data_IF_637555677262
#
_entry.id   IF_637555677262
#
_cell.length_a   1.000
_cell.length_b   1.000
_cell.length_c   1.000
_cell.angle_alpha   90.00
_cell.angle_beta   90.00
_cell.angle_gamma   90.00
#
_symmetry.space_group_name_H-M   'P 1'
#
loop_
_entity.id
_entity.type
_entity.pdbx_description
1 polymer ?
#
# COMPACT_ATOMS: atom_id res chain seq x y z
N UNK A 1 -13.32 -22.73 20.65
CA UNK A 1 -13.58 -22.56 19.47
C UNK A 1 -11.86 -21.49 19.17
N UNK A 2 -11.58 -22.20 17.80
CA UNK A 2 -10.10 -21.82 17.39
C UNK A 2 -10.10 -20.68 17.16
N UNK A 3 -8.73 -19.55 17.75
CA UNK A 3 -8.59 -18.81 17.96
C UNK A 3 -8.16 -17.99 16.37
N UNK A 4 -9.57 -16.94 16.01
CA UNK A 4 -9.01 -16.13 15.06
C UNK A 4 -8.06 -15.13 14.76
N UNK A 5 -7.33 -14.92 13.84
CA UNK A 5 -6.25 -14.56 13.56
C UNK A 5 -6.03 -13.40 12.11
N UNK A 6 -6.07 -12.25 12.28
CA UNK A 6 -5.84 -11.40 11.30
C UNK A 6 -4.19 -10.74 10.66
N UNK A 7 -3.31 -11.28 9.42
CA UNK A 7 -2.14 -10.74 9.30
C UNK A 7 -2.74 -9.41 9.54
N UNK A 8 -1.52 -8.49 9.12
CA UNK A 8 -1.73 -6.96 8.64
C UNK A 8 -0.07 -7.01 8.39
N UNK A 9 0.12 -7.14 7.17
CA UNK A 9 1.83 -6.93 6.64
C UNK A 9 2.03 -7.75 5.64
N UNK A 10 2.99 -7.86 5.08
CA UNK A 10 3.41 -9.11 3.87
C UNK A 10 3.32 -10.21 3.80
N UNK A 11 3.67 -10.35 2.32
CA UNK A 11 3.46 -12.11 2.62
C UNK A 11 4.89 -12.70 3.09
N UNK A 12 5.33 -11.98 4.18
CA UNK A 12 6.27 -12.77 5.06
C UNK A 12 5.85 -12.89 6.65
N UNK A 13 4.72 -12.38 6.47
CA UNK A 13 4.16 -12.63 7.75
C UNK A 13 2.59 -13.60 7.55
N UNK A 14 2.09 -13.47 6.22
CA UNK A 14 1.01 -14.44 5.75
C UNK A 14 1.48 -15.75 5.38
N UNK A 15 2.26 -16.05 4.62
CA UNK A 15 2.67 -17.13 4.20
C UNK A 15 3.26 -17.77 5.30
N UNK A 16 4.11 -18.02 6.10
CA UNK A 16 4.30 -18.49 7.26
C UNK A 16 3.18 -18.74 8.48
N UNK A 17 1.95 -17.95 8.53
CA UNK A 17 0.71 -18.16 9.46
C UNK A 17 -0.43 -19.11 8.31
N UNK A 18 -0.38 -19.13 7.27
CA UNK A 18 -0.96 -19.98 6.16
C UNK A 18 -0.06 -21.73 6.47
N UNK A 19 0.77 -21.32 6.43
CA UNK A 19 1.66 -23.01 6.70
C UNK A 19 1.43 -22.96 8.24
N UNK A 20 1.60 -22.54 9.04
CA UNK A 20 1.23 -22.92 10.62
C UNK A 20 -0.32 -23.30 10.63
N UNK A 21 -1.39 -22.84 10.14
CA UNK A 21 -2.29 -22.38 9.82
C UNK A 21 -2.83 -24.23 10.06
N UNK A 22 -2.27 -24.70 9.56
CA UNK A 22 -1.99 -26.54 9.04
C UNK A 22 -1.90 -27.39 9.71
N UNK A 23 -1.08 -26.98 11.08
CA UNK A 23 -0.49 -27.59 12.21
C UNK A 23 -1.22 -27.48 13.47
N UNK A 24 -1.56 -25.97 13.78
CA UNK A 24 -2.31 -25.67 15.31
C UNK A 24 -3.64 -25.30 14.82
N UNK A 25 -4.09 -25.24 15.75
CA UNK A 25 -5.38 -24.87 16.10
C UNK A 25 -6.57 -23.30 16.05
N UNK A 26 -5.53 -22.89 14.88
CA UNK A 26 -6.30 -21.03 14.80
C UNK A 26 -6.63 -21.07 13.35
N UNK A 27 -7.35 -19.85 13.16
CA UNK A 27 -7.97 -19.92 11.71
C UNK A 27 -7.61 -18.74 11.28
N UNK A 28 -7.11 -17.99 9.84
CA UNK A 28 -6.92 -17.12 9.54
C UNK A 28 -7.78 -16.41 8.89
N UNK A 29 -8.31 -15.16 9.08
CA UNK A 29 -9.19 -14.32 8.58
C UNK A 29 -8.67 -13.29 7.88
N UNK A 30 -8.61 -13.15 6.62
CA UNK A 30 -8.16 -12.38 5.64
C UNK A 30 -9.82 -11.35 4.91
N UNK A 31 -10.36 -11.47 5.18
CA UNK A 31 -11.56 -11.21 5.01
C UNK A 31 -11.57 -9.68 4.68
N UNK A 32 -11.10 -9.26 5.75
CA UNK A 32 -10.77 -7.52 6.63
C UNK A 32 -9.86 -6.67 5.63
N UNK A 33 -8.99 -7.84 4.92
CA UNK A 33 -7.42 -7.42 4.40
C UNK A 33 -7.68 -6.69 3.51
N UNK A 34 -7.68 -5.44 3.05
CA UNK A 34 -7.69 -4.76 1.40
C UNK A 34 -6.54 -5.25 0.44
N UNK A 35 -5.61 -5.47 1.55
CA UNK A 35 -4.16 -5.65 0.51
C UNK A 35 -3.08 -5.65 1.92
N UNK A 36 -1.95 -5.83 0.76
CA UNK A 36 -0.21 -6.18 1.98
C UNK A 36 -0.07 -4.46 2.43
N UNK A 37 0.44 -4.81 3.70
CA UNK A 37 0.76 -3.29 4.30
C UNK A 37 2.44 -3.34 4.95
N UNK A 38 3.43 -2.50 4.95
CA UNK A 38 4.82 -2.81 4.78
C UNK A 38 4.79 -1.62 5.87
N UNK A 39 4.31 -0.32 5.87
CA UNK A 39 4.78 0.60 6.90
C UNK A 39 3.65 0.48 8.15
N UNK A 40 3.98 1.43 9.25
CA UNK A 40 2.83 1.86 9.82
C UNK A 40 1.60 2.68 9.48
N UNK A 41 2.31 3.23 8.98
CA UNK A 41 1.18 4.18 7.87
C UNK A 41 0.11 3.73 7.56
N UNK A 42 0.98 2.50 6.46
CA UNK A 42 -0.29 1.58 6.09
C UNK A 42 -0.83 0.64 6.61
N UNK A 43 -0.43 -0.04 7.43
CA UNK A 43 -0.88 -0.77 8.74
C UNK A 43 -2.35 0.03 9.34
N UNK A 44 -2.13 1.30 9.73
CA UNK A 44 -3.04 2.31 10.43
C UNK A 44 -3.69 2.38 9.54
N UNK A 45 -3.55 2.43 8.58
CA UNK A 45 -5.13 2.86 7.41
C UNK A 45 -5.79 1.73 7.39
N UNK A 46 -4.93 0.43 7.45
CA UNK A 46 -5.91 -0.89 7.58
C UNK A 46 -7.06 -0.95 8.51
N UNK A 47 -6.39 -0.61 9.65
CA UNK A 47 -7.10 -0.41 10.77
C UNK A 47 -8.24 0.76 10.90
N UNK A 48 -8.57 1.52 10.08
CA UNK A 48 -8.79 2.41 9.86
C UNK A 48 -10.44 2.25 9.06
N UNK A 49 -9.78 1.22 8.19
CA UNK A 49 -10.60 0.66 6.90
C UNK A 49 -11.31 -0.54 7.94
N UNK A 50 -10.90 -1.26 8.91
CA UNK A 50 -11.52 -1.81 9.60
C UNK A 50 -12.68 -1.34 10.39
N UNK A 51 -12.25 -0.46 11.40
CA UNK A 51 -13.36 0.65 11.67
C UNK A 51 -14.56 1.21 11.03
N UNK A 52 -13.78 1.65 9.86
CA UNK A 52 -15.70 1.93 9.30
C UNK A 52 -14.57 3.43 8.87
N UNK A 53 -13.70 3.82 9.20
CA UNK A 53 -13.56 5.64 9.46
C UNK A 53 -12.60 5.38 7.85
N UNK A 54 -12.28 4.85 7.22
CA UNK A 54 -11.43 4.62 5.95
C UNK A 54 -12.32 3.79 4.70
N UNK A 55 -12.32 4.69 3.63
CA UNK A 55 -12.29 3.91 2.02
C UNK A 55 -11.77 4.22 1.33
N UNK A 56 -11.04 3.07 0.89
CA UNK A 56 -10.41 3.05 -0.39
C UNK A 56 -10.81 4.10 -1.34
N UNK A 57 -10.52 5.46 -2.31
CA UNK A 57 -10.41 5.61 -3.26
C UNK A 57 -10.65 4.55 -4.17
N UNK A 58 -12.02 4.90 -5.34
CA UNK A 58 -11.95 4.06 -6.56
C UNK A 58 -10.89 4.04 -7.48
N UNK A 59 -10.60 5.42 -7.72
CA UNK A 59 -9.30 6.00 -8.42
C UNK A 59 -7.88 4.97 -7.87
N UNK A 60 -7.82 5.12 -6.51
CA UNK A 60 -6.57 4.13 -5.99
C UNK A 60 -6.52 3.15 -5.84
N UNK A 61 -7.18 2.33 -5.98
CA UNK A 61 -7.56 0.88 -5.53
C UNK A 61 -6.59 0.40 -6.44
N UNK A 62 -6.31 -0.17 -7.60
CA UNK A 62 -5.29 -0.53 -8.00
C UNK A 62 -3.97 -0.63 -7.74
N UNK A 63 -3.75 -0.12 -7.12
CA UNK A 63 -2.26 0.65 -6.17
C UNK A 63 -2.37 0.57 -5.13
N UNK A 64 -3.71 0.50 -4.35
CA UNK A 64 -3.99 0.09 -2.52
C UNK A 64 -4.52 -1.25 -2.72
N UNK A 65 -5.08 -1.70 -3.20
CA UNK A 65 -5.69 -3.05 -2.81
C UNK A 65 -4.71 -4.61 -3.29
N UNK A 66 -4.06 -4.24 -4.59
CA UNK A 66 -3.77 -4.54 -5.79
C UNK A 66 -5.04 -5.52 -7.07
N UNK A 67 -4.24 -5.99 -7.57
CA UNK A 67 -5.24 -6.37 -8.70
C UNK A 67 -6.33 -7.86 -8.23
N UNK A 68 -5.21 -8.53 -7.45
CA UNK A 68 -6.31 -9.59 -7.08
C UNK A 68 -7.03 -9.76 -5.93
N UNK A 69 -7.30 -8.56 -5.43
CA UNK A 69 -8.56 -8.42 -4.45
C UNK A 69 -9.25 -7.70 -4.70
N UNK A 70 -10.75 -8.74 -4.79
CA UNK A 70 -11.91 -8.45 -4.75
C UNK A 70 -12.03 -7.82 -3.69
N UNK A 71 -12.52 -6.08 -3.46
CA UNK A 71 -12.67 -5.83 -2.18
C UNK A 71 -14.21 -6.15 -1.86
N UNK A 72 -14.71 -6.94 -0.87
CA UNK A 72 -16.37 -7.37 -0.98
C UNK A 72 -16.67 -6.16 -0.98
N UNK A 73 -18.38 -6.04 -1.07
CA UNK A 73 -19.11 -4.84 -0.76
C UNK A 73 -18.63 -4.06 1.08
N UNK A 74 -18.67 -3.35 1.25
CA UNK A 74 -18.65 -2.85 2.32
C UNK A 74 -19.10 -2.85 3.78
N UNK A 75 -20.38 -3.92 3.99
CA UNK A 75 -21.25 -4.32 4.40
C UNK A 75 -20.41 -5.71 5.42
N UNK A 76 -20.10 -6.32 4.60
CA UNK A 76 -19.58 -7.64 5.27
C UNK A 76 -18.42 -7.58 5.84
N UNK A 77 -17.87 -6.48 5.99
CA UNK A 77 -16.58 -6.37 6.60
C UNK A 77 -16.41 -6.09 7.99
N UNK A 78 -16.96 -5.20 7.86
CA UNK A 78 -16.99 -4.61 9.61
C UNK A 78 -17.34 -5.78 10.89
N UNK A 79 -18.21 -6.83 10.46
CA UNK A 79 -18.90 -8.13 10.76
C UNK A 79 -17.58 -8.88 11.99
N UNK A 80 -16.98 -8.96 11.35
CA UNK A 80 -16.04 -10.35 11.63
C UNK A 80 -14.44 -9.72 12.14
N UNK A 81 -14.61 -9.09 13.86
CA UNK A 81 -13.53 -9.28 14.14
C UNK A 81 -12.72 -10.51 14.81
N UNK A 82 -11.51 -10.31 14.54
CA UNK A 82 -10.26 -11.34 14.91
C UNK A 82 -9.84 -11.40 16.70
N UNK A 83 -9.63 -12.34 16.86
CA UNK A 83 -9.56 -12.52 17.92
C UNK A 83 -8.09 -11.99 18.29
N UNK A 84 -7.01 -12.21 17.71
CA UNK A 84 -5.42 -11.29 17.69
C UNK A 84 -5.41 -10.88 16.27
N UNK A 85 -4.83 -9.64 16.26
CA UNK A 85 -4.29 -9.11 15.06
C UNK A 85 -2.55 -9.04 15.08
N UNK A 86 -1.79 -9.94 14.41
CA UNK A 86 -0.31 -9.51 14.01
C UNK A 86 -0.07 -8.63 12.80
N UNK A 87 0.67 -8.12 13.35
CA UNK A 87 1.34 -6.29 12.81
C UNK A 87 2.56 -6.54 12.40
N UNK A 88 3.33 -6.77 10.82
CA UNK A 88 4.63 -6.88 10.55
C UNK A 88 4.69 -5.27 10.08
N UNK A 89 5.79 -4.87 10.57
CA UNK A 89 6.50 -3.40 10.03
C UNK A 89 7.77 -3.50 9.09
N UNK A 90 7.49 -3.48 8.32
CA UNK A 90 9.24 -4.16 7.65
C UNK A 90 9.80 -2.75 6.44
N UNK A 91 8.99 -1.87 6.24
CA UNK A 91 9.61 -0.49 5.83
C UNK A 91 9.20 1.04 5.91
N UNK A 92 10.26 1.66 6.51
CA UNK A 92 10.56 2.84 6.75
C UNK A 92 10.01 3.88 5.72
N UNK A 93 9.63 3.11 4.56
CA UNK A 93 9.42 4.17 3.44
C UNK A 93 7.93 4.33 3.00
N UNK A 94 7.10 5.65 3.08
CA UNK A 94 5.85 5.50 3.41
C UNK A 94 5.26 6.07 1.63
N UNK A 95 4.85 5.61 0.60
CA UNK A 95 4.11 6.22 -0.29
C UNK A 95 2.93 6.72 -0.30
N UNK A 96 2.43 7.82 -0.99
CA UNK A 96 0.69 8.20 -0.80
C UNK A 96 0.52 9.14 -1.61
N UNK A 97 -0.54 8.98 -2.37
CA UNK A 97 -0.98 9.86 -3.40
C UNK A 97 -2.38 10.28 -2.47
N UNK A 98 -2.33 12.17 -2.05
CA UNK A 98 -2.98 12.65 -1.20
C UNK A 98 -2.84 12.36 0.22
N UNK A 99 -3.75 12.00 0.65
CA UNK A 99 -3.73 11.63 2.27
C UNK A 99 -3.59 10.07 2.43
N UNK A 100 -4.05 9.17 1.28
CA UNK A 100 -4.29 7.69 1.05
C UNK A 100 -3.07 7.00 0.97
N UNK A 101 -2.47 6.26 2.19
CA UNK A 101 -1.45 5.69 1.75
C UNK A 101 -1.47 4.36 1.16
N UNK A 102 -0.18 3.92 0.03
CA UNK A 102 -0.19 3.17 -1.30
C UNK A 102 1.06 2.28 -0.77
N UNK A 103 0.53 0.80 -1.51
CA UNK A 103 1.66 -0.06 -0.98
C UNK A 103 2.84 -0.11 -2.25
N UNK A 104 4.10 -0.09 -2.42
CA UNK A 104 5.52 0.00 -3.13
C UNK A 104 4.83 -1.05 -4.16
N UNK A 105 4.92 -2.20 -3.99
CA UNK A 105 4.66 -3.14 -4.82
C UNK A 105 3.37 -3.41 -5.90
N UNK A 106 2.03 -2.61 -5.34
CA UNK A 106 1.21 -2.54 -6.04
C UNK A 106 1.58 -1.53 -7.34
N UNK A 107 2.28 0.26 -6.43
CA UNK A 107 2.60 0.92 -7.76
C UNK A 107 4.09 -0.05 -8.54
N UNK A 108 4.61 -0.23 -8.08
CA UNK A 108 5.85 -0.96 -9.01
C UNK A 108 5.18 -1.62 -10.17
N UNK A 109 3.95 -2.68 -9.90
CA UNK A 109 3.14 -4.01 -10.66
C UNK A 109 2.31 -2.77 -11.50
N UNK A 110 1.51 -1.88 -11.31
CA UNK A 110 0.90 -1.12 -11.84
C UNK A 110 1.18 -0.01 -12.87
N UNK A 111 2.58 0.67 -12.25
CA UNK A 111 3.62 1.17 -13.70
C UNK A 111 4.56 0.61 -14.10
N UNK A 112 4.59 -0.61 -14.17
CA UNK A 112 5.64 -1.61 -14.66
C UNK A 112 6.27 -1.25 -15.89
N UNK A 113 5.67 -0.87 -16.59
CA UNK A 113 6.38 -0.14 -17.95
C UNK A 113 7.42 1.35 -17.72
N UNK A 114 6.60 1.84 -16.20
CA UNK A 114 7.50 2.97 -16.69
C UNK A 114 8.49 2.90 -15.51
N UNK A 115 8.25 2.27 -14.54
CA UNK A 115 9.31 1.57 -13.41
C UNK A 115 10.74 0.21 -14.18
N UNK A 116 10.30 0.09 -15.28
CA UNK A 116 10.97 -1.13 -16.09
C UNK A 116 12.60 -0.51 -16.34
N UNK A 117 12.95 0.54 -16.77
CA UNK A 117 13.93 1.34 -16.55
C UNK A 117 14.41 1.88 -15.59
N UNK A 118 15.52 1.57 -14.94
CA UNK A 118 15.99 1.82 -14.30
C UNK A 118 17.10 3.24 -13.20
N UNK A 119 16.94 3.79 -14.52
CA UNK A 119 17.91 5.49 -14.90
C UNK A 119 16.54 6.19 -14.70
N UNK A 120 15.34 5.73 -14.98
CA UNK A 120 14.05 6.43 -14.66
C UNK A 120 12.87 6.18 -13.80
N UNK A 121 13.52 5.50 -13.14
CA UNK A 121 13.02 4.90 -11.76
C UNK A 121 13.64 5.52 -10.65
N UNK A 122 15.09 5.71 -10.86
CA UNK A 122 16.02 6.31 -10.03
C UNK A 122 16.03 7.98 -10.11
N UNK A 123 15.51 8.61 -11.25
CA UNK A 123 15.04 9.86 -11.18
C UNK A 123 13.50 10.09 -10.66
N UNK A 124 12.87 9.69 -10.91
CA UNK A 124 11.49 9.82 -10.31
C UNK A 124 11.48 9.74 -8.76
N UNK A 125 11.92 8.78 -8.21
CA UNK A 125 11.85 8.65 -6.99
C UNK A 125 12.71 9.89 -6.57
N UNK A 126 13.93 10.16 -6.91
CA UNK A 126 14.70 11.32 -6.34
C UNK A 126 13.62 12.77 -6.65
N UNK A 127 12.79 12.43 -7.40
CA UNK A 127 12.02 13.64 -8.04
C UNK A 127 10.31 14.08 -6.56
N UNK A 128 10.35 12.10 -6.67
CA UNK A 128 8.53 12.70 -5.64
C UNK A 128 8.99 12.35 -4.28
N UNK A 129 10.21 12.97 -3.75
CA UNK A 129 10.17 13.08 -2.36
C UNK A 129 10.33 14.04 -1.61
N UNK A 130 8.94 13.80 0.00
CA UNK A 130 8.30 15.07 0.07
C UNK A 130 9.44 16.13 0.63
N UNK A 131 9.03 17.06 0.78
CA UNK A 131 9.86 18.53 1.25
C UNK A 131 10.76 19.00 0.60
N UNK A 132 10.92 18.38 -0.88
CA UNK A 132 11.55 19.55 -1.67
C UNK A 132 11.01 20.42 -2.83
N UNK A 133 11.15 21.84 -3.11
CA UNK A 133 10.84 22.36 -3.99
C UNK A 133 10.97 21.71 -5.51
N UNK A 134 10.33 20.37 -5.68
CA UNK A 134 10.94 19.45 -6.84
C UNK A 134 9.53 19.55 -7.87
N UNK A 135 8.30 20.16 -7.50
CA UNK A 135 6.95 19.46 -8.34
C UNK A 135 6.95 19.93 -9.50
N UNK A 136 8.02 21.22 -9.60
CA UNK A 136 8.06 21.48 -11.80
C UNK A 136 9.63 20.47 -11.77
N UNK A 137 10.47 20.59 -11.45
CA UNK A 137 11.44 19.37 -12.20
C UNK A 137 10.60 18.00 -11.85
N UNK A 138 9.67 17.58 -11.36
CA UNK A 138 9.12 16.14 -11.46
C UNK A 138 7.95 16.44 -12.89
N UNK A 139 7.44 17.62 -12.86
CA UNK A 139 6.44 17.29 -13.82
C UNK A 139 7.40 17.63 -15.58
N UNK A 140 7.99 18.55 -15.15
CA UNK A 140 8.82 18.57 -16.26
C UNK A 140 9.33 17.20 -16.90
N UNK A 141 9.98 16.27 -16.28
CA UNK A 141 10.34 15.02 -15.77
C UNK A 141 9.75 14.25 -16.62
N UNK A 142 8.54 13.81 -16.09
CA UNK A 142 7.51 13.71 -16.78
C UNK A 142 6.85 13.49 -17.85
N UNK A 143 6.74 14.75 -18.48
CA UNK A 143 6.27 15.11 -19.42
C UNK A 143 7.42 14.63 -20.53
N UNK A 144 8.68 15.12 -20.43
CA UNK A 144 9.83 14.32 -21.42
C UNK A 144 9.88 13.12 -21.35
N UNK A 145 9.23 12.17 -20.49
CA UNK A 145 9.28 10.57 -20.66
C UNK A 145 7.79 10.27 -21.84
N UNK A 146 8.21 9.72 -23.16
CA UNK A 146 7.34 9.04 -23.61
C UNK A 146 6.45 7.68 -23.46
N UNK A 147 6.68 7.05 -22.35
CA UNK A 147 5.97 6.16 -21.63
C UNK A 147 5.31 6.76 -20.93
N UNK A 148 5.20 8.01 -20.19
CA UNK A 148 4.31 8.40 -19.39
C UNK A 148 3.01 8.93 -20.89
N UNK A 149 3.80 9.56 -21.62
CA UNK A 149 2.73 10.43 -22.75
C UNK A 149 1.60 9.52 -23.35
N UNK A 150 1.97 8.21 -22.97
CA UNK A 150 1.33 7.23 -23.78
C UNK A 150 -0.20 6.16 -22.81
N UNK A 151 0.40 7.01 -21.57
CA UNK A 151 -0.11 6.73 -20.47
C UNK A 151 -1.55 7.31 -20.18
N UNK A 152 -3.08 6.45 -19.88
CA UNK A 152 -4.20 7.44 -19.83
C UNK A 152 -4.10 8.41 -19.06
N UNK A 153 -5.07 9.87 -18.71
CA UNK A 153 -5.31 10.40 -18.29
C UNK A 153 -5.16 10.07 -16.61
N UNK A 154 -5.67 9.14 -16.59
CA UNK A 154 -5.86 8.58 -14.89
C UNK A 154 -4.64 8.17 -14.59
N UNK A 155 -3.69 7.38 -14.83
CA UNK A 155 -2.66 7.00 -15.20
C UNK A 155 -1.20 7.80 -14.80
N UNK A 156 -1.64 8.85 -15.51
CA UNK A 156 -0.81 10.13 -15.81
C UNK A 156 -0.80 11.03 -14.33
N UNK A 157 -2.14 11.26 -13.74
CA UNK A 157 -2.63 11.77 -12.81
C UNK A 157 -1.74 10.90 -11.20
N UNK A 158 -2.39 9.75 -11.53
CA UNK A 158 -1.44 9.09 -10.19
C UNK A 158 -0.45 8.75 -10.11
N UNK A 159 0.63 9.13 -11.02
CA UNK A 159 2.14 8.92 -10.66
C UNK A 159 2.34 10.50 -10.90
N UNK A 160 1.83 11.03 -11.32
CA UNK A 160 2.58 12.94 -11.36
C UNK A 160 1.94 13.13 -9.32
N UNK A 161 0.65 12.56 -8.58
CA UNK A 161 0.18 12.95 -7.87
C UNK A 161 1.30 11.61 -6.53
N UNK A 162 1.79 10.88 -7.25
CA UNK A 162 2.63 9.58 -5.99
C UNK A 162 3.76 10.45 -5.72
N UNK A 163 4.02 10.54 -4.20
CA UNK A 163 4.88 11.19 -3.36
C UNK A 163 5.39 10.01 -2.39
N UNK A 164 6.58 10.10 -1.53
CA UNK A 164 7.01 9.47 -0.60
C UNK A 164 7.53 10.24 0.51
N UNK A 165 7.67 9.87 1.84
CA UNK A 165 8.10 9.89 2.62
C UNK A 165 9.13 9.09 3.33
N UNK A 166 10.11 9.30 4.31
CA UNK A 166 10.94 8.22 5.04
C UNK A 166 9.89 8.31 6.58
N UNK A 167 9.53 7.46 7.19
CA UNK A 167 9.43 7.51 8.74
C UNK A 167 10.47 8.01 9.71
N UNK A 168 9.95 8.95 10.50
CA UNK A 168 10.90 9.63 11.70
C UNK A 168 11.44 8.56 12.23
N UNK A 169 12.00 8.25 13.16
CA UNK A 169 12.94 7.44 14.18
C UNK A 169 12.03 7.83 15.60
N UNK A 170 10.83 8.99 15.15
CA UNK A 170 9.79 8.79 16.51
C UNK A 170 8.70 8.16 16.14
N UNK A 171 8.22 7.94 14.94
CA UNK A 171 7.26 7.62 14.45
C UNK A 171 7.47 5.54 14.52
N UNK A 172 8.89 5.06 14.03
CA UNK A 172 9.10 3.85 14.73
C UNK A 172 9.64 3.74 15.95
N UNK A 173 9.72 4.38 16.58
CA UNK A 173 9.46 4.29 18.40
C UNK A 173 8.64 4.14 19.39
N UNK A 174 7.36 5.09 18.64
CA UNK A 174 6.25 5.57 19.69
C UNK A 174 4.73 4.60 19.34
N UNK A 175 5.25 3.14 18.55
CA UNK A 175 4.58 1.90 18.53
C UNK A 175 4.84 1.18 19.68
#
# INVERSE_FOLDING_TARGET
MPVTITPIGSCRITNPLREAAHRFDFTLNMDGVYGYTHSSAEALQQFKYFQGEFAPSEFLRPILCGQAVKVKSELGLRSKKSDLYLVELSAAKVLFVGSEYVQSNYVSVFFADFFSDAVRARKFWSLSKMGGDKGNEKEAFLKSEAVFQKMSSDKQRLLHDLTYRLCSEEELKSD
#
